data_IF_616846956340
#
_entry.id   IF_616846956340
#
_cell.length_a   1.000
_cell.length_b   1.000
_cell.length_c   1.000
_cell.angle_alpha   90.00
_cell.angle_beta   90.00
_cell.angle_gamma   90.00
#
_symmetry.space_group_name_H-M   'P 1'
#
loop_
_entity.id
_entity.type
_entity.pdbx_description
1 polymer ?
#
# COMPACT_ATOMS: atom_id res chain seq x y z
N UNK A 1 -3.11 -13.74 0.11
CA UNK A 1 -3.33 -14.53 -1.51
C UNK A 1 -2.44 -13.96 -2.26
N UNK A 2 -2.58 -12.72 -2.50
CA UNK A 2 -1.86 -11.63 -3.37
C UNK A 2 -0.31 -11.93 -3.52
N UNK A 3 0.37 -11.90 -2.52
CA UNK A 3 1.82 -12.27 -2.21
C UNK A 3 2.17 -13.70 -2.24
N UNK A 4 1.23 -14.76 -2.63
CA UNK A 4 1.48 -16.08 -2.30
C UNK A 4 1.55 -16.29 -3.70
N UNK A 5 0.35 -15.81 -4.72
CA UNK A 5 0.54 -15.82 -6.08
C UNK A 5 1.30 -15.44 -6.84
N UNK A 6 1.82 -13.81 -6.00
CA UNK A 6 3.00 -13.56 -7.28
C UNK A 6 4.20 -14.25 -6.58
N UNK A 7 4.28 -15.10 -5.72
CA UNK A 7 5.77 -16.03 -4.74
C UNK A 7 5.86 -17.05 -6.30
N UNK A 8 4.57 -17.72 -6.60
CA UNK A 8 4.21 -18.69 -7.21
C UNK A 8 4.44 -18.05 -8.58
N UNK A 9 4.22 -17.28 -9.26
CA UNK A 9 4.12 -16.85 -10.31
C UNK A 9 5.51 -16.11 -10.69
N UNK A 10 6.15 -15.95 -9.34
CA UNK A 10 7.85 -15.76 -9.20
C UNK A 10 9.15 -16.84 -9.64
N UNK A 11 8.32 -18.14 -8.67
CA UNK A 11 8.59 -19.53 -8.57
C UNK A 11 8.69 -19.67 -10.15
N UNK A 12 7.36 -19.58 -11.01
CA UNK A 12 6.77 -20.22 -12.00
C UNK A 12 8.11 -19.73 -13.35
N UNK A 13 8.35 -17.93 -13.20
CA UNK A 13 9.47 -17.64 -13.85
C UNK A 13 10.46 -18.02 -13.58
N UNK A 14 11.26 -18.06 -12.31
CA UNK A 14 12.55 -18.49 -12.50
C UNK A 14 12.31 -19.78 -12.69
N UNK A 15 11.58 -20.56 -12.67
CA UNK A 15 12.24 -22.19 -13.34
C UNK A 15 11.99 -22.18 -14.97
N UNK A 16 11.39 -21.36 -15.54
CA UNK A 16 11.32 -21.02 -17.15
C UNK A 16 13.43 -20.58 -17.15
N UNK A 17 14.23 -21.42 -17.64
CA UNK A 17 15.51 -20.98 -18.61
C UNK A 17 15.65 -20.40 -20.05
N UNK A 18 15.30 -19.21 -19.77
CA UNK A 18 15.67 -18.15 -21.14
C UNK A 18 16.16 -16.99 -20.68
N UNK A 19 16.68 -16.97 -21.69
CA UNK A 19 17.23 -15.65 -22.18
C UNK A 19 16.32 -14.22 -21.24
N UNK A 20 14.85 -14.48 -21.32
CA UNK A 20 14.31 -13.37 -21.19
C UNK A 20 14.03 -12.92 -19.58
N UNK A 21 15.10 -13.77 -18.88
CA UNK A 21 14.86 -13.51 -17.21
C UNK A 21 14.73 -11.98 -16.55
N UNK A 22 15.55 -11.39 -17.45
CA UNK A 22 16.00 -9.66 -16.57
C UNK A 22 14.73 -9.27 -17.27
N UNK A 23 13.89 -9.37 -18.24
CA UNK A 23 13.14 -8.47 -19.09
C UNK A 23 11.82 -8.66 -18.04
N UNK A 24 11.18 -9.84 -17.25
CA UNK A 24 10.29 -9.79 -16.66
C UNK A 24 9.73 -8.68 -15.68
N UNK A 25 10.84 -8.66 -14.73
CA UNK A 25 11.18 -7.61 -13.36
C UNK A 25 10.55 -6.56 -13.87
N UNK A 26 11.00 -5.90 -14.78
CA UNK A 26 10.03 -4.59 -14.61
C UNK A 26 8.70 -4.44 -15.27
N UNK A 27 7.83 -4.01 -13.90
CA UNK A 27 6.64 -4.33 -14.08
C UNK A 27 6.01 -2.54 -14.08
N UNK A 28 6.82 -1.27 -14.23
CA UNK A 28 7.14 -0.49 -14.61
C UNK A 28 7.67 0.06 -15.38
N UNK A 29 7.51 0.90 -16.54
CA UNK A 29 8.56 1.49 -17.14
C UNK A 29 7.97 3.39 -16.98
N UNK A 30 9.18 3.95 -16.89
CA UNK A 30 8.83 5.48 -17.28
C UNK A 30 9.75 5.95 -18.41
N UNK A 31 9.07 6.24 -19.59
CA UNK A 31 10.06 6.75 -20.78
C UNK A 31 9.32 7.76 -21.70
N UNK A 32 9.92 8.67 -21.59
CA UNK A 32 9.20 9.92 -22.41
C UNK A 32 8.03 10.41 -21.79
N UNK A 33 8.40 10.60 -20.43
CA UNK A 33 7.15 11.44 -19.60
C UNK A 33 6.13 10.89 -19.20
N UNK A 34 5.96 9.05 -19.77
CA UNK A 34 4.78 8.65 -19.37
C UNK A 34 5.46 7.18 -18.63
N UNK A 35 4.18 7.24 -17.68
CA UNK A 35 4.91 6.12 -16.62
C UNK A 35 3.29 4.87 -17.25
N UNK A 36 3.84 3.76 -17.11
CA UNK A 36 3.42 2.56 -17.72
C UNK A 36 3.65 1.20 -17.12
N UNK A 37 2.71 0.85 -16.53
CA UNK A 37 2.56 -0.91 -15.61
C UNK A 37 2.05 -1.47 -17.01
N UNK A 38 2.96 -2.74 -16.96
CA UNK A 38 2.93 -3.59 -18.53
C UNK A 38 2.64 -4.76 -17.44
N UNK A 39 1.42 -5.24 -18.35
CA UNK A 39 1.04 -6.87 -17.48
C UNK A 39 1.44 -7.83 -18.83
N UNK A 40 2.58 -9.01 -18.39
CA UNK A 40 3.45 -9.81 -19.06
C UNK A 40 2.52 -11.22 -18.60
N UNK A 41 2.93 -11.93 -19.81
CA UNK A 41 2.45 -13.81 -19.10
C UNK A 41 1.38 -14.09 -19.29
N UNK A 42 0.95 -15.27 -18.69
CA UNK A 42 -0.52 -15.51 -18.89
C UNK A 42 -1.31 -14.57 -18.54
N UNK A 43 -1.58 -13.62 -17.74
CA UNK A 43 -2.76 -12.77 -17.80
C UNK A 43 -3.02 -11.98 -19.22
N UNK A 44 -1.78 -11.59 -19.52
CA UNK A 44 -2.45 -10.66 -21.10
C UNK A 44 -2.31 -11.67 -22.10
N UNK A 45 -2.41 -12.75 -22.04
CA UNK A 45 -2.79 -14.40 -23.34
C UNK A 45 -3.69 -14.20 -22.83
N UNK A 46 -4.44 -14.56 -21.94
CA UNK A 46 -5.87 -15.34 -21.66
C UNK A 46 -6.80 -14.32 -21.06
N UNK A 47 -6.33 -13.47 -20.10
CA UNK A 47 -7.08 -12.60 -19.60
C UNK A 47 -8.06 -11.62 -20.68
N UNK A 48 -9.57 -11.29 -20.77
CA UNK A 48 -9.80 -9.89 -21.19
C UNK A 48 -8.81 -9.18 -21.21
N UNK A 49 -9.08 -8.36 -22.05
CA UNK A 49 -8.78 -6.89 -21.80
C UNK A 49 -9.83 -6.12 -20.24
N UNK A 50 -10.81 -6.52 -19.81
CA UNK A 50 -11.90 -5.78 -19.26
C UNK A 50 -11.44 -6.11 -18.49
N UNK A 51 -11.05 -7.48 -17.56
CA UNK A 51 -10.90 -7.99 -16.58
C UNK A 51 -9.62 -7.89 -16.22
N UNK A 52 -8.53 -7.36 -16.75
CA UNK A 52 -7.11 -6.81 -16.59
C UNK A 52 -7.36 -5.64 -15.64
N UNK A 53 -8.37 -4.65 -16.31
CA UNK A 53 -8.39 -3.38 -16.02
C UNK A 53 -9.26 -3.71 -14.72
N UNK A 54 -10.27 -4.50 -14.49
CA UNK A 54 -10.80 -4.43 -13.16
C UNK A 54 -10.02 -4.85 -11.89
N UNK A 55 -8.71 -5.69 -12.19
CA UNK A 55 -7.83 -6.65 -11.32
C UNK A 55 -7.27 -4.89 -11.14
N UNK A 56 -6.52 -4.32 -12.22
CA UNK A 56 -5.55 -3.25 -11.63
C UNK A 56 -6.09 -2.17 -11.22
N UNK A 57 -7.35 -2.12 -11.55
CA UNK A 57 -8.24 -1.27 -10.75
C UNK A 57 -8.31 -1.40 -8.98
N UNK A 58 -9.01 -2.98 -9.06
CA UNK A 58 -8.98 -3.40 -7.87
C UNK A 58 -7.73 -2.97 -6.59
N UNK A 59 -6.42 -3.85 -8.02
CA UNK A 59 -5.12 -4.04 -7.12
C UNK A 59 -4.65 -2.47 -6.60
N UNK A 60 -4.90 -1.44 -7.20
CA UNK A 60 -4.20 -0.19 -7.31
C UNK A 60 -5.36 0.70 -5.90
N UNK A 61 -6.42 0.45 -5.72
CA UNK A 61 -6.98 0.63 -4.86
C UNK A 61 -6.50 -0.28 -3.49
N UNK A 62 -5.85 -1.38 -3.38
CA UNK A 62 -5.87 -2.17 -2.16
C UNK A 62 -4.30 -1.65 -1.49
N UNK A 63 -3.24 -1.77 -3.17
CA UNK A 63 -2.55 -0.87 -2.56
C UNK A 63 -2.17 0.25 -1.87
N UNK A 64 -3.23 1.49 -1.99
CA UNK A 64 -3.72 2.59 -1.09
C UNK A 64 -3.90 2.56 0.23
N UNK A 65 -5.00 1.40 -0.18
CA UNK A 65 -5.06 0.84 1.60
C UNK A 65 -4.41 1.02 2.54
N UNK A 66 -2.66 -0.04 2.20
CA UNK A 66 -2.21 -0.51 2.97
C UNK A 66 -1.63 0.52 3.81
N UNK A 67 -1.68 1.92 3.30
CA UNK A 67 -1.62 3.05 3.95
C UNK A 67 -2.23 4.07 4.77
N UNK A 68 -3.61 4.32 3.89
CA UNK A 68 -4.89 4.78 3.98
C UNK A 68 -5.72 4.26 5.17
N UNK A 69 -5.55 3.05 5.78
CA UNK A 69 -5.99 2.07 7.04
C UNK A 69 -5.41 2.48 8.33
N UNK A 70 -4.23 2.90 8.26
CA UNK A 70 -3.00 3.23 9.51
C UNK A 70 -4.23 3.99 10.55
N UNK A 71 -4.40 5.24 10.35
CA UNK A 71 -5.17 6.09 11.53
C UNK A 71 -6.17 5.53 11.80
N UNK A 72 -6.67 4.47 11.03
CA UNK A 72 -8.53 4.44 11.55
C UNK A 72 -8.23 3.27 12.86
N UNK A 73 -6.97 2.45 12.55
CA UNK A 73 -6.68 1.76 14.12
C UNK A 73 -6.24 2.83 14.97
N UNK A 74 -5.67 3.85 15.09
CA UNK A 74 -4.80 4.89 16.04
C UNK A 74 -6.00 4.95 16.85
N UNK A 75 -7.04 5.92 15.60
CA UNK A 75 -8.43 6.62 16.37
C UNK A 75 -9.07 5.72 17.00
N UNK A 76 -9.43 4.54 16.51
CA UNK A 76 -9.42 3.18 17.70
C UNK A 76 -9.02 3.31 18.68
N UNK A 77 -7.98 3.44 18.92
CA UNK A 77 -7.01 3.25 20.25
C UNK A 77 -7.25 4.74 20.88
N UNK A 78 -7.42 5.59 19.94
CA UNK A 78 -7.44 6.92 20.96
C UNK A 78 -9.10 7.14 21.55
N UNK A 79 -10.18 6.61 20.92
CA UNK A 79 -11.44 6.96 21.64
C UNK A 79 -11.40 5.66 22.69
N UNK A 80 -10.50 4.28 22.48
CA UNK A 80 -10.55 3.83 23.51
C UNK A 80 -10.32 4.47 25.30
N UNK A 81 -8.68 4.86 25.24
CA UNK A 81 -8.60 5.78 25.84
C UNK A 81 -9.20 7.19 26.52
N UNK A 82 -10.80 6.91 25.58
CA UNK A 82 -11.15 8.58 25.80
C UNK A 82 -12.13 8.18 27.09
N UNK A 83 -11.82 8.29 28.07
CA UNK A 83 -13.17 7.64 29.18
C UNK A 83 -14.49 8.06 28.99
N UNK A 84 -14.69 9.77 28.29
CA UNK A 84 -15.74 10.02 27.95
C UNK A 84 -16.60 9.44 27.00
N UNK A 85 -15.98 8.31 25.86
CA UNK A 85 -17.27 8.21 24.88
C UNK A 85 -17.93 6.81 25.40
N UNK A 86 -19.08 7.52 25.45
CA UNK A 86 -20.34 6.63 26.08
C UNK A 86 -20.92 6.40 24.48
N UNK A 87 -19.76 6.44 23.50
CA UNK A 87 -19.94 5.79 22.06
C UNK A 87 -20.32 4.46 21.62
N UNK A 88 -21.02 3.57 21.64
CA UNK A 88 -21.19 2.52 20.94
C UNK A 88 -20.26 2.11 20.05
N UNK A 89 -19.42 0.56 20.10
CA UNK A 89 -18.82 -0.09 19.23
C UNK A 89 -18.84 0.33 17.88
N UNK A 90 -20.09 0.18 17.51
CA UNK A 90 -20.54 0.97 15.76
C UNK A 90 -20.39 2.21 15.78
N UNK A 91 -20.54 3.21 16.72
CA UNK A 91 -20.56 4.81 15.94
C UNK A 91 -18.22 4.93 16.68
N UNK A 92 -17.79 4.37 17.25
CA UNK A 92 -16.44 3.95 17.06
C UNK A 92 -15.31 4.04 15.45
N UNK A 93 -16.38 2.45 15.52
CA UNK A 93 -15.64 2.07 14.32
C UNK A 93 -16.25 3.19 12.81
N UNK A 94 -17.64 3.45 12.65
CA UNK A 94 -17.74 4.22 11.70
C UNK A 94 -16.97 5.66 11.82
N UNK A 95 -16.43 6.30 12.76
CA UNK A 95 -16.14 7.30 13.12
C UNK A 95 -15.06 7.13 12.76
N UNK A 96 -13.86 6.08 13.09
CA UNK A 96 -12.54 5.99 12.47
C UNK A 96 -12.41 5.67 11.42
N UNK A 97 -13.29 5.15 10.55
CA UNK A 97 -13.40 4.62 9.06
C UNK A 97 -13.60 5.56 8.34
N UNK A 98 -14.07 6.53 8.72
CA UNK A 98 -14.82 7.67 7.71
C UNK A 98 -13.72 8.76 7.11
N UNK A 99 -12.91 8.75 7.58
CA UNK A 99 -11.66 9.70 7.02
C UNK A 99 -10.85 8.65 5.88
N UNK A 100 -10.47 7.25 6.01
CA UNK A 100 -9.81 6.53 5.27
C UNK A 100 -10.89 6.17 4.36
N UNK A 101 -12.31 5.99 4.37
CA UNK A 101 -13.19 5.57 3.29
C UNK A 101 -13.24 6.82 2.40
N UNK A 102 -12.64 8.20 2.95
CA UNK A 102 -13.02 9.49 1.77
C UNK A 102 -11.76 9.17 1.25
N UNK A 103 -10.45 8.83 1.56
CA UNK A 103 -9.21 8.79 1.13
C UNK A 103 -9.21 7.99 0.23
N UNK A 104 -9.83 6.76 0.15
CA UNK A 104 -10.54 5.59 -0.87
C UNK A 104 -11.31 6.02 -1.91
N UNK A 105 -12.14 6.81 -1.71
CA UNK A 105 -13.31 7.08 -2.60
C UNK A 105 -12.53 8.09 -3.40
N UNK A 106 -11.65 8.90 -2.99
CA UNK A 106 -11.06 9.88 -3.93
C UNK A 106 -9.69 8.89 -4.87
N UNK A 107 -9.43 8.24 -4.28
CA UNK A 107 -8.14 7.32 -4.73
C UNK A 107 -8.92 6.51 -6.08
N UNK A 108 -10.11 5.81 -5.53
CA UNK A 108 -10.84 5.16 -6.54
C UNK A 108 -11.34 5.87 -7.56
N UNK A 109 -11.14 7.35 -7.69
CA UNK A 109 -11.92 8.11 -8.93
C UNK A 109 -10.44 8.77 -9.59
N UNK A 110 -9.55 8.55 -9.35
CA UNK A 110 -8.50 8.78 -9.70
C UNK A 110 -7.40 7.79 -10.31
N UNK A 111 -7.94 6.60 -10.15
CA UNK A 111 -7.29 5.30 -10.78
C UNK A 111 -7.97 5.50 -12.61
N UNK A 112 -9.22 6.26 -12.77
CA UNK A 112 -9.50 6.03 -14.28
C UNK A 112 -8.20 6.85 -14.66
N UNK A 113 -7.18 7.79 -14.10
CA UNK A 113 -6.31 8.63 -14.77
C UNK A 113 -5.44 7.73 -15.26
N UNK A 114 -5.62 6.33 -15.09
CA UNK A 114 -3.97 5.67 -15.59
C UNK A 114 -4.77 4.86 -17.00
N UNK A 115 -5.96 4.81 -17.22
CA UNK A 115 -6.69 3.99 -18.51
C UNK A 115 -6.67 4.61 -19.85
N UNK A 116 -5.53 4.24 -20.49
CA UNK A 116 -5.28 4.77 -21.66
C UNK A 116 -6.75 4.85 -22.44
N UNK A 117 -6.13 6.07 -23.62
CA UNK A 117 -7.35 6.09 -24.74
C UNK A 117 -6.60 4.86 -25.60
N UNK A 118 -7.13 4.32 -26.97
CA UNK A 118 -6.80 3.86 -27.69
C UNK A 118 -5.80 4.31 -28.41
N UNK A 119 -5.67 5.37 -28.87
CA UNK A 119 -4.53 6.32 -29.42
C UNK A 119 -3.54 6.11 -28.45
N UNK A 120 -3.49 6.32 -27.26
CA UNK A 120 -2.45 6.69 -26.12
C UNK A 120 -2.11 5.10 -26.21
N UNK A 121 -2.67 4.30 -25.94
CA UNK A 121 -2.14 2.93 -26.05
C UNK A 121 -1.46 1.99 -26.51
N UNK A 122 -1.78 2.48 -28.08
CA UNK A 122 -1.10 2.06 -28.98
C UNK A 122 0.62 2.27 -28.78
N UNK A 123 0.42 3.74 -28.29
CA UNK A 123 1.97 4.43 -27.77
C UNK A 123 2.53 3.78 -26.85
N UNK A 124 1.79 3.50 -25.74
CA UNK A 124 2.61 2.72 -24.95
C UNK A 124 2.75 1.35 -24.42
N UNK A 125 2.29 1.12 -25.87
CA UNK A 125 2.68 -0.87 -26.52
C UNK A 125 4.01 -0.90 -27.15
N UNK A 126 4.14 -0.07 -27.90
CA UNK A 126 5.31 0.28 -28.80
C UNK A 126 6.41 0.81 -27.80
N UNK A 127 6.43 1.22 -27.20
CA UNK A 127 7.24 1.79 -26.12
C UNK A 127 7.44 0.97 -25.22
N UNK A 128 6.84 -0.02 -24.58
CA UNK A 128 7.02 -1.57 -24.03
C UNK A 128 7.20 -2.35 -24.63
N UNK A 129 7.17 -2.57 -25.83
CA UNK A 129 7.72 -3.95 -26.90
C UNK A 129 9.50 -3.17 -27.38
N UNK A 130 9.66 -1.96 -27.23
CA UNK A 130 10.90 -1.25 -27.61
C UNK A 130 11.60 -2.12 -26.53
N UNK A 131 11.10 -1.35 -25.31
CA UNK A 131 11.89 -1.62 -23.77
C UNK A 131 12.23 -3.22 -23.05
N UNK A 132 11.12 -3.57 -23.44
CA UNK A 132 11.31 -5.24 -23.22
C UNK A 132 11.96 -5.88 -24.48
N UNK A 133 11.87 -5.07 -25.86
CA UNK A 133 12.36 -6.15 -27.11
C UNK A 133 11.82 -7.55 -27.16
N UNK A 134 10.27 -7.55 -27.01
CA UNK A 134 9.01 -8.36 -27.40
C UNK A 134 8.11 -8.19 -28.68
N UNK A 135 7.87 -9.37 -29.23
CA UNK A 135 7.04 -9.62 -30.42
C UNK A 135 5.65 -9.83 -30.03
N UNK A 136 5.62 -9.68 -28.72
CA UNK A 136 4.36 -10.46 -28.01
C UNK A 136 2.95 -9.15 -27.75
N UNK A 137 1.85 -10.00 -27.87
CA UNK A 137 0.96 -8.85 -26.97
C UNK A 137 1.29 -8.90 -25.71
N UNK A 138 1.02 -7.71 -25.70
CA UNK A 138 1.23 -6.67 -23.92
C UNK A 138 0.02 -6.06 -23.61
N UNK A 139 0.13 -5.99 -22.34
CA UNK A 139 -1.15 -5.07 -22.18
C UNK A 139 -0.96 -3.84 -21.11
N UNK A 140 -0.76 -2.78 -21.48
CA UNK A 140 -0.51 -2.04 -21.21
C UNK A 140 -1.35 -0.45 -20.08
N UNK A 141 -1.03 -0.01 -19.09
CA UNK A 141 -1.81 0.93 -18.39
C UNK A 141 -0.95 2.16 -17.77
N UNK A 142 -1.26 2.80 -17.84
CA UNK A 142 -0.77 4.27 -17.28
C UNK A 142 -0.88 5.37 -17.55
N UNK A 143 -0.03 6.83 -17.50
CA UNK A 143 -0.66 7.90 -17.67
C UNK A 143 0.67 8.57 -18.27
N UNK A 144 0.33 9.95 -18.67
CA UNK A 144 1.55 10.70 -19.34
C UNK A 144 1.37 12.30 -19.24
N UNK A 145 2.74 13.16 -19.22
CA UNK A 145 2.75 14.22 -18.95
C UNK A 145 2.88 14.66 -20.48
N UNK A 146 2.93 14.02 -21.77
CA UNK A 146 3.29 14.62 -22.57
C UNK A 146 2.54 14.30 -24.16
N UNK A 147 1.60 13.05 -23.92
CA UNK A 147 0.47 12.97 -24.51
C UNK A 147 -1.11 12.85 -23.87
N UNK A 148 -1.12 14.23 -23.12
CA UNK A 148 -2.41 14.72 -22.52
C UNK A 148 -3.56 14.65 -23.47
N UNK A 149 -3.13 15.68 -24.38
CA UNK A 149 -4.64 16.11 -25.67
C UNK A 149 -5.08 14.50 -26.22
N UNK A 150 -4.02 13.44 -26.78
CA UNK A 150 -4.53 12.59 -27.08
C UNK A 150 -5.11 10.98 -25.77
N UNK A 151 -4.93 11.48 -24.50
CA UNK A 151 -5.33 10.86 -23.38
C UNK A 151 -6.32 11.14 -22.69
N UNK A 152 -7.47 11.92 -23.59
CA UNK A 152 -8.67 12.47 -23.12
C UNK A 152 -8.00 13.90 -21.83
N UNK A 153 -7.64 14.50 -22.01
CA UNK A 153 -6.53 15.57 -21.52
C UNK A 153 -6.04 14.55 -19.85
N UNK A 154 -6.19 13.49 -19.56
CA UNK A 154 -5.51 12.95 -18.51
C UNK A 154 -4.22 13.25 -18.20
N UNK A 155 -3.80 13.74 -16.96
CA UNK A 155 -2.26 14.15 -16.83
C UNK A 155 -1.66 12.91 -15.65
N UNK A 156 -0.62 12.77 -15.94
CA UNK A 156 0.25 12.25 -14.95
C UNK A 156 0.81 12.83 -13.57
N UNK A 157 0.68 14.07 -13.70
CA UNK A 157 0.97 14.95 -12.54
C UNK A 157 -0.51 15.20 -12.11
N UNK A 158 -1.45 14.84 -12.63
CA UNK A 158 -2.73 14.71 -11.63
C UNK A 158 -3.28 13.69 -11.14
N UNK A 159 -2.73 12.38 -11.69
CA UNK A 159 -2.60 11.34 -10.87
C UNK A 159 -1.55 11.35 -9.95
N UNK A 160 -0.50 11.77 -9.94
CA UNK A 160 0.71 11.75 -8.85
C UNK A 160 -0.02 12.52 -7.41
N UNK A 161 -0.59 13.58 -8.10
CA UNK A 161 -1.01 14.72 -7.20
C UNK A 161 -1.92 13.91 -6.29
N UNK A 162 -3.10 13.62 -6.52
CA UNK A 162 -4.62 12.90 -5.74
C UNK A 162 -4.20 11.83 -5.58
N UNK A 163 -3.87 10.74 -5.86
CA UNK A 163 -3.80 9.70 -6.36
C UNK A 163 -2.64 9.01 -5.05
N UNK A 164 -1.67 9.79 -4.85
CA UNK A 164 -0.10 9.39 -4.47
C UNK A 164 -0.13 10.73 -3.18
N UNK A 165 0.47 12.18 -3.60
CA UNK A 165 1.04 13.08 -2.79
C UNK A 165 -0.16 13.59 -1.63
N UNK A 166 -1.40 13.61 -2.03
CA UNK A 166 -2.38 14.13 -1.08
C UNK A 166 -3.14 13.20 -0.21
N UNK A 167 -3.45 11.94 -0.46
CA UNK A 167 -4.02 11.38 0.51
C UNK A 167 -2.10 10.52 1.06
N UNK A 168 -1.16 10.71 0.89
CA UNK A 168 -0.05 9.98 1.36
C UNK A 168 0.05 11.01 2.71
N UNK A 169 0.36 12.37 2.14
CA UNK A 169 0.63 13.46 3.16
C UNK A 169 -0.99 13.59 4.09
N UNK A 170 -2.00 13.68 3.82
CA UNK A 170 -3.19 13.45 4.92
C UNK A 170 -3.00 12.43 5.67
N UNK A 171 -3.00 11.46 5.48
CA UNK A 171 -2.91 10.00 5.92
C UNK A 171 -1.97 9.77 7.40
N UNK A 172 -0.89 10.90 7.09
CA UNK A 172 0.26 10.55 7.79
C UNK A 172 0.53 11.77 8.81
N UNK A 173 -0.21 13.02 8.01
CA UNK A 173 -0.36 14.09 9.17
C UNK A 173 -1.49 13.68 10.31
N UNK A 174 -3.02 13.16 9.99
CA UNK A 174 -3.67 12.60 10.54
C UNK A 174 -2.85 11.59 11.80
N UNK A 175 -2.21 10.60 11.07
CA UNK A 175 -1.74 9.49 11.94
C UNK A 175 -0.47 10.32 13.04
N UNK A 176 0.07 11.62 12.76
CA UNK A 176 0.92 12.12 13.52
C UNK A 176 0.41 12.80 14.60
N UNK A 177 -0.70 13.74 14.35
CA UNK A 177 -1.74 14.12 15.19
C UNK A 177 -2.13 13.05 16.34
N UNK A 178 -2.63 11.68 15.93
CA UNK A 178 -3.04 10.84 16.62
C UNK A 178 -2.35 10.53 17.57
N UNK A 179 -1.40 10.16 17.37
CA UNK A 179 -0.03 9.42 18.02
C UNK A 179 0.39 10.60 19.24
N UNK A 180 0.47 12.38 19.12
CA UNK A 180 0.56 12.99 19.68
C UNK A 180 -0.69 12.77 20.96
N UNK A 181 -1.57 12.68 20.31
CA UNK A 181 -2.76 12.85 21.47
C UNK A 181 -3.06 11.35 22.18
N UNK A 182 -2.36 10.41 21.63
CA UNK A 182 -2.43 8.99 22.33
C UNK A 182 -1.24 8.70 23.63
N UNK A 183 -0.28 9.85 23.18
CA UNK A 183 0.98 10.08 24.06
C UNK A 183 0.97 10.81 25.14
N UNK A 184 0.02 12.13 24.79
CA UNK A 184 -0.16 12.82 25.78
C UNK A 184 -1.39 12.23 26.97
N UNK A 185 -2.13 11.30 26.33
CA UNK A 185 -2.85 10.81 27.27
C UNK A 185 -2.38 9.84 28.00
N UNK A 186 -1.64 9.22 27.34
CA UNK A 186 -0.51 8.02 28.36
C UNK A 186 0.08 8.19 29.06
N UNK A 187 0.80 9.94 29.15
CA UNK A 187 1.36 10.46 30.26
C UNK A 187 0.84 11.29 31.38
N UNK A 188 -0.37 11.73 31.12
CA UNK A 188 -1.36 11.69 31.80
C UNK A 188 -1.50 11.27 33.07
N UNK A 189 -0.94 10.77 34.16
CA UNK A 189 -0.67 9.47 35.04
C UNK A 189 -2.27 9.49 35.93
N UNK A 190 -2.93 10.28 35.71
CA UNK A 190 -4.66 10.13 36.14
C UNK A 190 -5.42 9.37 35.49
N UNK A 191 -5.18 8.12 34.85
CA UNK A 191 -6.07 7.06 34.62
C UNK A 191 -6.09 6.09 35.75
N UNK A 192 -6.66 6.32 36.76
CA UNK A 192 -7.21 4.94 37.42
C UNK A 192 -7.51 3.56 36.60
N UNK A 193 -6.51 3.38 35.76
CA UNK A 193 -6.06 1.82 35.06
C UNK A 193 -5.41 1.07 35.56
N UNK A 194 -5.75 0.09 35.30
CA UNK A 194 -4.63 -1.18 36.20
C UNK A 194 -3.31 -0.86 35.48
N UNK A 195 -2.19 -1.69 36.18
CA UNK A 195 -1.18 -1.49 35.40
C UNK A 195 -0.63 -2.37 34.64
N UNK A 196 -1.60 -3.64 34.55
CA UNK A 196 -1.60 -4.54 33.55
C UNK A 196 -2.14 -4.18 32.09
N UNK A 197 -3.53 -3.38 32.15
CA UNK A 197 -3.94 -2.19 31.09
C UNK A 197 -2.74 -1.14 30.72
N UNK A 198 -2.50 -0.97 31.51
CA UNK A 198 -1.47 0.64 30.86
C UNK A 198 -0.05 -0.57 29.89
N UNK A 199 0.20 -1.44 30.44
CA UNK A 199 0.83 -2.34 29.70
C UNK A 199 0.53 -2.52 28.37
N UNK A 200 -0.20 -3.51 28.19
CA UNK A 200 -1.57 -3.86 26.93
C UNK A 200 -1.29 -2.47 25.92
N UNK A 201 -1.52 -1.25 26.63
CA UNK A 201 -2.16 0.20 26.11
C UNK A 201 -0.63 0.66 25.13
N UNK A 202 0.40 0.23 25.85
CA UNK A 202 1.28 0.88 25.57
C UNK A 202 2.24 0.06 25.01
N UNK A 203 1.99 -1.47 25.00
CA UNK A 203 2.68 -2.52 23.77
C UNK A 203 1.59 -2.60 22.56
N UNK A 204 0.51 -2.14 22.60
CA UNK A 204 -0.13 -1.99 21.36
C UNK A 204 -0.16 -0.43 20.51
N UNK A 205 0.15 0.80 21.35
CA UNK A 205 0.58 1.86 20.67
C UNK A 205 2.40 1.70 20.25
N UNK A 206 2.98 1.02 20.91
CA UNK A 206 4.41 0.95 20.01
C UNK A 206 4.28 0.27 18.99
N UNK A 207 3.15 -0.95 18.50
CA UNK A 207 2.77 -2.24 17.38
C UNK A 207 1.79 -1.36 16.80
N UNK A 208 1.06 -0.33 16.55
CA UNK A 208 0.62 1.09 16.01
C UNK A 208 1.47 1.73 15.14
N UNK A 209 2.71 2.40 16.10
CA UNK A 209 4.00 3.08 15.63
C UNK A 209 4.71 2.64 14.80
N UNK A 210 4.91 1.10 14.74
CA UNK A 210 5.54 0.22 13.70
C UNK A 210 5.08 -0.35 12.46
N UNK A 211 3.75 -0.61 12.66
CA UNK A 211 2.81 -0.39 11.68
C UNK A 211 2.87 0.89 11.03
N UNK A 212 2.28 1.72 11.39
CA UNK A 212 2.43 3.61 10.96
C UNK A 212 3.98 3.71 10.01
N UNK A 213 4.85 3.83 11.24
CA UNK A 213 5.94 4.14 9.82
C UNK A 213 7.19 3.05 9.70
N UNK A 214 6.63 1.48 9.40
CA UNK A 214 7.97 1.01 8.46
C UNK A 214 6.88 0.96 7.08
N UNK A 215 6.06 1.14 6.88
CA UNK A 215 5.31 0.95 5.59
C UNK A 215 5.63 2.98 4.65
N UNK A 216 5.44 3.72 5.88
CA UNK A 216 6.45 4.96 5.61
C UNK A 216 7.49 4.92 4.93
N UNK A 217 9.08 4.20 5.93
CA UNK A 217 10.24 4.26 5.47
C UNK A 217 10.39 3.40 3.88
N UNK A 218 9.75 2.57 3.71
CA UNK A 218 9.58 1.78 2.79
C UNK A 218 9.51 2.30 1.83
N UNK A 219 8.00 2.96 1.79
CA UNK A 219 7.47 3.39 0.37
C UNK A 219 7.67 4.60 -0.06
N UNK A 220 8.82 5.45 0.97
CA UNK A 220 9.29 6.92 1.07
C UNK A 220 10.28 6.63 -0.26
N UNK A 221 11.18 5.44 -0.22
CA UNK A 221 12.35 5.76 -1.12
C UNK A 221 11.69 5.39 -3.08
N UNK A 222 10.71 4.37 -2.68
CA UNK A 222 10.14 4.64 -4.39
C UNK A 222 9.24 6.04 -4.84
N UNK A 223 8.62 5.88 -3.64
CA UNK A 223 7.74 7.14 -4.15
C UNK A 223 8.84 8.66 -4.33
N UNK A 224 10.13 8.90 -3.60
CA UNK A 224 10.42 10.16 -3.77
C UNK A 224 11.31 9.68 -5.13
N UNK A 225 11.35 8.61 -5.55
CA UNK A 225 12.20 8.32 -7.36
C UNK A 225 10.87 8.31 -8.35
N UNK A 226 9.67 8.05 -8.21
CA UNK A 226 8.66 8.56 -8.85
C UNK A 226 8.45 9.84 -8.79
N UNK A 227 8.05 10.53 -7.92
CA UNK A 227 7.56 11.94 -8.13
C UNK A 227 9.03 12.88 -8.78
N UNK A 228 10.52 12.59 -8.85
CA UNK A 228 11.72 12.75 -9.06
C UNK A 228 11.38 12.93 -10.37
N UNK A 229 10.95 11.74 -11.27
CA UNK A 229 10.65 11.24 -12.25
C UNK A 229 9.85 12.07 -13.16
N UNK A 230 8.43 12.24 -12.22
CA UNK A 230 7.13 13.00 -12.76
C UNK A 230 7.41 14.70 -12.96
N UNK A 231 8.21 14.98 -11.79
CA UNK A 231 8.50 16.24 -12.20
C UNK A 231 9.41 16.98 -12.77
N UNK A 232 10.55 15.77 -13.33
CA UNK A 232 11.75 16.01 -13.95
C UNK A 232 11.37 15.29 -15.37
N UNK A 233 10.88 14.59 -15.39
CA UNK A 233 10.28 13.86 -16.63
C UNK A 233 11.54 13.35 -17.02
N UNK A 234 12.53 12.45 -16.18
CA UNK A 234 13.67 11.89 -16.35
C UNK A 234 13.03 10.03 -16.30
N UNK A 235 13.66 9.55 -17.64
CA UNK A 235 13.63 8.22 -17.97
C UNK A 235 14.29 7.39 -16.34
N UNK A 236 13.27 6.51 -15.91
CA UNK A 236 13.71 6.01 -14.83
C UNK A 236 14.51 4.44 -15.09
N UNK A 237 14.72 4.62 -16.78
CA UNK A 237 16.17 3.06 -16.93
C UNK A 237 15.84 1.83 -15.61
N UNK A 238 17.26 1.84 -15.00
CA UNK A 238 17.13 0.56 -14.09
C UNK A 238 16.54 0.86 -12.68
N UNK A 239 16.28 2.42 -12.10
CA UNK A 239 15.80 2.64 -11.07
C UNK A 239 14.19 2.00 -11.13
N UNK A 240 13.63 1.93 -12.82
CA UNK A 240 12.05 1.27 -12.30
C UNK A 240 11.95 0.02 -11.52
N UNK A 241 13.09 -0.83 -11.71
CA UNK A 241 13.34 -1.81 -11.02
C UNK A 241 13.35 -2.07 -9.57
N UNK A 242 13.77 -1.01 -8.66
CA UNK A 242 14.10 -0.58 -7.48
C UNK A 242 12.56 -0.65 -6.99
N UNK A 243 11.94 0.76 -7.67
CA UNK A 243 10.75 0.99 -7.55
C UNK A 243 9.91 0.06 -7.21
N UNK A 244 10.03 -1.31 -8.30
CA UNK A 244 9.05 -2.06 -7.98
C UNK A 244 9.48 -2.73 -7.22
N UNK A 245 10.44 -3.12 -6.93
CA UNK A 245 10.71 -4.20 -5.45
C UNK A 245 10.63 -3.52 -4.55
N UNK A 246 10.60 -2.60 -3.93
CA UNK A 246 10.09 -1.52 -2.46
C UNK A 246 8.62 -1.91 -2.66
N UNK A 247 8.33 -1.66 -3.69
CA UNK A 247 6.37 -2.01 -3.77
C UNK A 247 6.13 -3.12 -3.52
N UNK A 248 6.51 -4.00 -3.76
CA UNK A 248 6.21 -5.50 -3.32
C UNK A 248 6.90 -5.51 -2.20
N UNK A 249 7.93 -5.05 -1.08
CA UNK A 249 8.74 -5.45 -0.12
C UNK A 249 7.74 -5.26 1.13
N UNK A 250 7.21 -3.80 0.99
CA UNK A 250 6.28 -3.64 2.02
C UNK A 250 4.93 -4.22 2.48
N UNK A 251 4.10 -4.89 1.56
CA UNK A 251 3.33 -6.12 1.82
C UNK A 251 3.69 -7.29 2.51
N UNK A 252 5.00 -7.35 2.59
CA UNK A 252 5.91 -8.58 2.55
C UNK A 252 6.10 -8.87 4.44
N UNK A 253 7.12 -7.25 3.98
CA UNK A 253 7.28 -6.49 5.24
C UNK A 253 6.07 -6.61 6.69
N UNK A 254 5.15 -6.03 6.21
CA UNK A 254 3.69 -5.89 7.20
C UNK A 254 2.89 -7.05 7.52
N UNK A 255 3.03 -7.71 6.60
CA UNK A 255 3.12 -9.50 7.27
C UNK A 255 3.76 -10.27 7.85
N UNK A 256 4.71 -10.07 8.05
CA UNK A 256 5.66 -10.37 8.82
C UNK A 256 5.39 -9.84 10.13
N UNK A 257 5.65 -8.67 10.52
CA UNK A 257 5.02 -8.01 12.06
C UNK A 257 3.75 -8.08 11.97
N UNK A 258 2.89 -8.45 11.67
CA UNK A 258 1.88 -9.41 11.80
C UNK A 258 1.62 -10.34 12.39
N UNK A 259 2.51 -11.60 11.85
CA UNK A 259 2.74 -12.59 12.01
C UNK A 259 3.14 -13.22 13.39
N UNK A 260 4.34 -11.70 13.56
CA UNK A 260 5.27 -11.59 14.55
C UNK A 260 4.56 -11.48 15.85
N UNK A 261 3.27 -10.35 15.95
CA UNK A 261 2.94 -10.08 16.87
C UNK A 261 1.51 -11.48 17.31
N UNK A 262 0.92 -11.43 16.00
CA UNK A 262 0.30 -12.54 16.75
C UNK A 262 0.95 -13.73 17.55
N UNK A 263 2.08 -13.87 16.94
CA UNK A 263 2.85 -15.10 17.89
C UNK A 263 3.28 -14.87 19.55
N UNK A 264 3.70 -13.47 19.64
CA UNK A 264 3.84 -12.56 21.17
C UNK A 264 2.53 -12.93 21.26
N UNK A 265 1.38 -12.59 20.94
CA UNK A 265 -0.05 -12.69 21.68
C UNK A 265 -0.42 -13.86 22.38
N UNK A 266 -0.23 -15.25 21.30
CA UNK A 266 -0.47 -16.10 21.82
C UNK A 266 0.33 -16.85 22.62
N UNK A 267 1.27 -16.50 22.93
CA UNK A 267 2.76 -16.66 23.99
C UNK A 267 1.92 -15.83 25.38
N UNK A 268 1.75 -14.78 24.85
CA UNK A 268 1.12 -14.28 26.57
C UNK A 268 -0.17 -14.69 27.27
N UNK A 269 -1.11 -15.50 26.28
CA UNK A 269 -2.11 -16.23 26.88
C UNK A 269 -1.86 -17.28 27.20
N UNK A 270 -0.89 -18.40 26.79
CA UNK A 270 -0.59 -19.42 27.09
C UNK A 270 0.20 -19.66 28.55
N UNK A 271 1.18 -18.03 28.68
CA UNK A 271 1.84 -18.19 29.75
C UNK A 271 0.85 -17.79 31.45
N UNK A 272 -0.63 -17.42 30.99
CA UNK A 272 -1.32 -16.62 31.71
C UNK A 272 -2.15 -17.64 32.29
N UNK A 273 -2.64 -18.64 31.54
CA UNK A 273 -3.18 -19.65 31.60
C UNK A 273 -2.45 -20.75 32.37
N UNK A 274 -1.18 -20.92 32.30
CA UNK A 274 -0.34 -21.91 32.87
C UNK A 274 -0.36 -21.06 34.96
N UNK A 275 0.12 -19.92 34.51
CA UNK A 275 0.10 -18.76 35.89
C UNK A 275 -1.40 -19.39 37.00
N UNK A 276 -2.25 -19.24 36.15
CA UNK A 276 -3.43 -19.44 36.82
C UNK A 276 -3.80 -20.92 37.23
N UNK A 277 -3.76 -21.89 36.29
CA UNK A 277 -3.18 -23.35 36.79
C UNK A 277 -2.66 -23.85 38.03
N UNK A 278 -1.15 -22.99 38.01
CA UNK A 278 -0.26 -22.84 39.50
C UNK A 278 -1.07 -22.13 40.68
N UNK A 279 -1.98 -21.32 40.69
CA UNK A 279 -2.79 -20.77 41.65
C UNK A 279 -3.27 -21.77 42.51
N UNK A 280 -4.58 -22.13 40.99
CA UNK A 280 -5.63 -23.17 41.69
C UNK A 280 -5.40 -24.14 42.49
N UNK A 281 -3.81 -25.01 42.33
CA UNK A 281 -3.43 -25.94 42.99
C UNK A 281 -2.92 -25.65 44.29
N UNK A 282 -2.54 -24.51 44.81
CA UNK A 282 -1.35 -23.61 46.18
C UNK A 282 -2.81 -23.75 46.79
#
# INVERSE_FOLDING_TARGET
SGAVLNIILFELALTHKSSSREKVFRAHVFREATFITVVLGPLANFAPKWICLIIIKITMVFVTMMWTLIPATSALQMMALSRRSHWGVTKRLLISFLFPSLCIAIVTTTVEELMPSPEFEEIMIRISQEVYDLNDRVITFGSTMRYCDINYGRSLTYFALFYAIAPYSLVYGVLGVLIFKIQSKLRVNGMALSSRTMQLQRQFFIMQLVQGILPLVILSSPFTVFLYAVFTQTDLGLSALWFTSFLWLCPIVQALVQIRYLRQASQSRANESTAKSSMARS
#
